data_IF_470266864661
#
_entry.id   IF_470266864661
#
_cell.length_a   1.000
_cell.length_b   1.000
_cell.length_c   1.000
_cell.angle_alpha   90.00
_cell.angle_beta   90.00
_cell.angle_gamma   90.00
#
_symmetry.space_group_name_H-M   'P 1'
#
loop_
_entity.id
_entity.type
_entity.pdbx_description
1 polymer ?
#
# COMPACT_ATOMS: atom_id res chain seq x y z
N UNK A 1 23.47 -3.11 -45.68
CA UNK A 1 24.00 -1.75 -45.02
C UNK A 1 22.48 -0.84 -45.12
N UNK A 2 21.35 -1.14 -45.23
CA UNK A 2 20.14 0.13 -45.35
C UNK A 2 18.93 -0.46 -44.53
N UNK A 3 19.29 -1.91 -44.58
CA UNK A 3 18.46 -2.78 -43.66
C UNK A 3 19.03 -2.44 -42.08
N UNK A 4 20.41 -2.49 -41.95
CA UNK A 4 21.12 -2.69 -40.82
C UNK A 4 21.45 -1.49 -40.11
N UNK A 5 20.70 -0.50 -40.84
CA UNK A 5 21.04 1.17 -40.55
C UNK A 5 19.19 1.15 -39.61
N UNK A 6 18.68 0.59 -40.45
CA UNK A 6 17.25 1.18 -39.90
C UNK A 6 16.56 0.27 -38.62
N UNK A 7 17.11 -0.93 -38.44
CA UNK A 7 17.46 -1.98 -37.06
C UNK A 7 18.21 -1.08 -36.67
N UNK A 8 19.17 -0.62 -36.12
CA UNK A 8 19.84 0.49 -35.44
C UNK A 8 19.26 1.25 -35.18
N UNK A 9 18.31 2.34 -35.35
CA UNK A 9 17.78 3.11 -35.23
C UNK A 9 16.63 2.84 -34.45
N UNK A 10 16.07 1.31 -34.82
CA UNK A 10 14.85 0.78 -34.46
C UNK A 10 15.04 0.56 -33.06
N UNK A 11 16.34 -0.14 -32.65
CA UNK A 11 17.09 -0.63 -31.43
C UNK A 11 16.72 0.58 -30.36
N UNK A 12 17.81 1.58 -30.37
CA UNK A 12 17.58 3.08 -30.44
C UNK A 12 16.37 4.04 -29.72
N UNK A 13 15.48 3.84 -30.36
CA UNK A 13 14.36 3.77 -30.42
C UNK A 13 13.59 3.31 -29.23
N UNK A 14 13.31 2.16 -29.37
CA UNK A 14 12.88 1.03 -28.58
C UNK A 14 13.82 1.40 -27.15
N UNK A 15 14.88 1.52 -27.18
CA UNK A 15 16.05 1.67 -26.04
C UNK A 15 15.50 3.28 -25.02
N UNK A 16 15.28 3.93 -25.72
CA UNK A 16 15.43 5.39 -25.80
C UNK A 16 13.46 5.74 -25.09
N UNK A 17 12.82 4.31 -25.37
CA UNK A 17 10.78 4.34 -25.34
C UNK A 17 11.18 3.76 -23.61
N UNK A 18 11.77 2.41 -24.04
CA UNK A 18 11.78 1.91 -22.34
C UNK A 18 12.28 2.64 -21.53
N UNK A 19 13.42 3.44 -21.32
CA UNK A 19 14.06 4.31 -20.24
C UNK A 19 12.94 5.35 -19.75
N UNK A 20 12.03 6.10 -20.62
CA UNK A 20 11.07 7.06 -20.57
C UNK A 20 9.71 6.21 -20.18
N UNK A 21 9.59 5.19 -20.29
CA UNK A 21 8.59 4.19 -19.64
C UNK A 21 8.81 3.96 -18.05
N UNK A 22 10.36 3.65 -17.82
CA UNK A 22 10.98 3.17 -16.20
C UNK A 22 10.56 4.50 -15.81
N UNK A 23 10.35 6.08 -15.91
CA UNK A 23 10.80 7.00 -15.48
C UNK A 23 9.56 7.37 -15.28
N UNK A 24 8.09 7.28 -16.21
CA UNK A 24 6.83 7.71 -16.03
C UNK A 24 6.54 6.81 -14.96
N UNK A 25 6.64 5.72 -14.96
CA UNK A 25 6.56 4.33 -13.65
C UNK A 25 6.93 4.80 -12.15
N UNK A 26 8.00 5.47 -12.48
CA UNK A 26 8.92 5.92 -11.23
C UNK A 26 7.95 7.39 -10.56
N UNK A 27 7.60 7.95 -11.81
CA UNK A 27 6.92 9.62 -11.06
C UNK A 27 5.17 9.13 -11.03
N UNK A 28 4.62 8.16 -11.40
CA UNK A 28 3.32 7.89 -11.09
C UNK A 28 3.25 7.35 -9.72
N UNK A 29 4.59 5.98 -9.13
CA UNK A 29 4.27 5.73 -8.08
C UNK A 29 4.57 6.93 -6.99
N UNK A 30 5.81 7.87 -7.45
CA UNK A 30 6.09 8.94 -6.50
C UNK A 30 4.51 9.76 -6.38
N UNK A 31 3.82 10.24 -7.38
CA UNK A 31 2.37 10.79 -7.46
C UNK A 31 1.29 9.98 -6.24
N UNK A 32 1.25 8.17 -6.50
CA UNK A 32 0.21 8.01 -5.65
C UNK A 32 0.86 7.52 -3.82
N UNK A 33 1.91 8.08 -3.76
CA UNK A 33 2.36 8.03 -2.85
C UNK A 33 2.05 9.37 -2.17
N UNK A 34 2.41 10.60 -3.11
CA UNK A 34 2.18 11.86 -2.49
C UNK A 34 0.21 11.78 -2.33
N UNK A 35 -0.52 11.28 -3.20
CA UNK A 35 -1.65 11.34 -2.48
C UNK A 35 -2.60 10.59 -1.24
N UNK A 36 -1.74 9.28 -1.37
CA UNK A 36 -2.10 8.83 0.12
C UNK A 36 -1.08 9.49 0.96
N UNK A 37 -0.46 10.51 1.04
CA UNK A 37 -0.13 11.64 2.10
C UNK A 37 -1.27 12.32 2.17
N UNK A 38 -1.68 13.04 1.42
CA UNK A 38 -2.36 13.98 1.64
C UNK A 38 -3.73 13.69 2.06
N UNK A 39 -4.30 12.35 1.77
CA UNK A 39 -5.47 11.98 2.36
C UNK A 39 -5.26 11.58 3.76
N UNK A 40 -4.14 10.81 4.11
CA UNK A 40 -3.78 10.59 5.22
C UNK A 40 -3.82 11.79 5.97
N UNK A 41 -3.65 13.00 5.73
CA UNK A 41 -3.47 14.53 6.42
C UNK A 41 -4.96 14.90 7.19
N UNK A 42 -6.24 14.72 5.62
CA UNK A 42 -7.84 15.16 5.99
C UNK A 42 -8.16 14.33 6.89
N UNK A 43 -7.53 13.12 7.51
CA UNK A 43 -8.10 12.72 8.56
C UNK A 43 -8.89 13.04 10.04
N UNK A 44 -7.56 13.68 10.30
CA UNK A 44 -8.07 15.13 11.21
C UNK A 44 -8.34 14.18 13.14
N UNK A 45 -8.01 13.28 13.02
CA UNK A 45 -7.62 12.27 14.12
C UNK A 45 -9.21 11.38 14.14
N UNK A 46 -10.15 11.56 13.26
CA UNK A 46 -11.11 10.36 12.38
C UNK A 46 -10.93 9.76 11.34
N UNK A 47 -10.34 8.46 11.91
CA UNK A 47 -10.65 7.66 10.95
C UNK A 47 -10.70 6.39 10.68
N UNK A 48 -11.87 6.38 8.96
CA UNK A 48 -12.49 5.23 8.94
C UNK A 48 -12.04 3.87 8.02
N UNK A 49 -11.47 3.29 8.69
CA UNK A 49 -10.99 1.80 7.58
C UNK A 49 -12.09 0.90 7.01
N UNK A 50 -12.38 1.19 5.51
CA UNK A 50 -13.17 0.52 4.74
C UNK A 50 -12.66 -1.04 4.54
N UNK A 51 -13.02 -2.33 4.64
CA UNK A 51 -12.11 -3.54 4.75
C UNK A 51 -13.08 -3.91 3.06
N UNK A 52 -12.61 -3.74 2.07
CA UNK A 52 -13.47 -4.48 1.08
C UNK A 52 -13.18 -5.93 1.00
N UNK A 53 -14.36 -6.78 -0.02
CA UNK A 53 -14.17 -7.95 -0.35
C UNK A 53 -13.76 -9.04 1.30
N UNK A 54 -14.11 -8.62 2.27
CA UNK A 54 -13.65 -9.72 3.47
C UNK A 54 -14.12 -11.19 2.70
N UNK A 55 -15.09 -11.41 2.87
CA UNK A 55 -15.37 -12.76 2.17
C UNK A 55 -13.97 -13.95 1.99
N UNK A 56 -13.00 -12.87 1.00
CA UNK A 56 -11.51 -13.26 0.66
C UNK A 56 -11.02 -13.89 2.10
N UNK A 57 -11.06 -13.05 3.34
CA UNK A 57 -9.98 -13.59 4.00
C UNK A 57 -10.67 -14.12 5.24
N UNK A 58 -12.09 -14.19 5.18
CA UNK A 58 -12.71 -15.82 5.86
C UNK A 58 -12.27 -17.17 5.10
N UNK A 59 -12.33 -16.98 4.03
CA UNK A 59 -11.88 -17.73 2.54
C UNK A 59 -10.95 -18.63 3.49
N UNK A 60 -9.23 -17.27 3.09
CA UNK A 60 -8.48 -17.63 3.49
C UNK A 60 -8.45 -18.03 4.99
N UNK A 61 -9.06 -17.60 6.24
CA UNK A 61 -8.94 -17.93 7.29
C UNK A 61 -9.24 -19.47 7.75
N UNK A 62 -10.10 -19.74 6.89
CA UNK A 62 -10.89 -21.30 6.83
C UNK A 62 -9.64 -22.55 6.21
N UNK A 63 -9.29 -21.79 5.48
CA UNK A 63 -7.77 -22.73 4.80
C UNK A 63 -6.26 -22.57 5.56
N UNK A 64 -6.77 -22.26 7.15
CA UNK A 64 -5.78 -22.35 8.01
C UNK A 64 -4.85 -21.36 7.62
N UNK A 65 -4.98 -20.30 6.46
CA UNK A 65 -3.84 -19.19 5.70
C UNK A 65 -3.93 -17.62 7.37
N UNK A 66 -2.66 -17.23 7.87
CA UNK A 66 -3.15 -16.24 8.40
C UNK A 66 -3.35 -15.36 8.06
N UNK A 67 -3.76 -14.39 8.20
CA UNK A 67 -4.66 -12.82 7.79
C UNK A 67 -4.14 -11.95 8.48
N UNK A 68 -3.17 -10.88 8.14
CA UNK A 68 -2.69 -10.31 8.78
C UNK A 68 -2.91 -8.82 7.60
N UNK A 69 -3.60 -7.76 7.54
CA UNK A 69 -3.46 -6.42 6.66
C UNK A 69 -3.78 -5.41 7.85
N UNK A 70 -3.35 -4.01 7.02
CA UNK A 70 -3.10 -3.17 7.05
C UNK A 70 -3.87 -2.23 6.61
N UNK A 71 -4.40 -0.82 7.54
CA UNK A 71 -4.78 0.31 7.13
C UNK A 71 -3.80 1.35 6.01
N UNK A 72 -4.32 2.12 5.31
CA UNK A 72 -4.03 3.36 5.15
C UNK A 72 -3.12 4.47 6.29
N UNK A 73 -2.22 5.05 6.31
CA UNK A 73 -1.63 5.94 7.31
C UNK A 73 -2.70 6.69 7.25
N UNK A 74 -3.12 7.48 8.33
CA UNK A 74 -3.44 8.74 8.60
C UNK A 74 -2.76 9.61 10.30
N UNK A 75 -3.08 10.77 10.26
CA UNK A 75 -2.56 11.81 10.70
C UNK A 75 -4.21 11.93 12.12
N UNK A 76 -3.37 12.25 13.23
CA UNK A 76 -3.92 12.55 14.79
C UNK A 76 -4.31 13.80 14.15
N UNK A 77 -3.86 15.09 13.09
CA UNK A 77 -3.80 16.47 13.38
C UNK A 77 -3.54 16.79 12.56
N UNK A 78 -3.07 18.06 11.67
CA UNK A 78 -2.02 18.92 11.25
C UNK A 78 -1.89 19.70 11.92
N UNK A 79 -0.06 19.92 13.16
CA UNK A 79 0.26 18.65 13.11
C UNK A 79 -0.07 17.96 13.56
N UNK A 80 0.03 16.89 13.79
CA UNK A 80 0.13 15.36 14.16
C UNK A 80 0.81 13.93 14.53
N UNK A 81 0.88 13.24 15.22
CA UNK A 81 1.25 12.07 15.15
C UNK A 81 0.89 11.51 13.85
N UNK A 82 1.36 10.54 12.99
CA UNK A 82 0.95 9.28 11.94
C UNK A 82 0.83 8.04 12.35
N UNK A 83 -0.62 7.73 12.11
CA UNK A 83 -0.45 6.18 12.87
C UNK A 83 -1.22 5.37 11.73
N UNK A 84 -1.12 3.59 11.77
CA UNK A 84 -1.78 3.23 11.55
C UNK A 84 -2.76 2.28 11.48
N UNK A 85 -3.38 1.16 11.23
CA UNK A 85 -4.20 0.02 12.31
C UNK A 85 -3.53 -1.54 11.43
N UNK A 86 -3.28 -2.01 12.18
CA UNK A 86 -3.16 -3.46 11.73
C UNK A 86 -4.54 -4.51 12.40
N UNK A 87 -5.01 -5.18 11.47
CA UNK A 87 -6.12 -6.11 11.86
C UNK A 87 -5.28 -7.60 11.65
N UNK A 88 -5.87 -8.66 12.63
CA UNK A 88 -5.47 -9.89 12.47
C UNK A 88 -6.68 -10.34 12.21
N UNK A 89 -6.80 -11.65 11.51
CA UNK A 89 -8.08 -12.38 12.29
C UNK A 89 -7.27 -13.62 12.67
N UNK A 90 -7.67 -13.79 12.91
CA UNK A 90 -7.30 -15.30 13.98
C UNK A 90 -7.83 -16.48 13.46
N UNK A 91 -6.72 -17.65 13.19
CA UNK A 91 -7.15 -19.09 12.82
C UNK A 91 -8.12 -19.43 13.82
N UNK A 92 -9.07 -20.53 13.32
CA UNK A 92 -10.06 -21.75 13.80
C UNK A 92 -9.43 -22.03 15.15
N UNK A 93 -8.73 -22.46 14.89
CA UNK A 93 -7.54 -23.60 16.17
C UNK A 93 -6.76 -22.27 16.70
N UNK A 94 -6.89 -21.24 16.68
CA UNK A 94 -5.44 -19.74 17.74
C UNK A 94 -6.33 -20.41 19.33
N UNK A 95 -5.28 -20.89 19.91
CA UNK A 95 -6.03 -21.06 21.71
C UNK A 95 -6.54 -20.16 22.48
N UNK A 96 -7.27 -20.32 22.69
CA UNK A 96 -8.17 -18.35 23.66
C UNK A 96 -8.55 -17.27 22.34
N UNK A 97 -8.24 -17.57 21.24
CA UNK A 97 -8.40 -16.49 20.24
C UNK A 97 -9.28 -16.09 19.30
N UNK A 98 -9.37 -17.78 19.08
CA UNK A 98 -10.00 -18.45 17.26
C UNK A 98 -11.33 -17.27 17.38
N UNK A 99 -12.12 -16.80 18.15
CA UNK A 99 -13.51 -16.42 17.84
C UNK A 99 -13.15 -15.26 18.14
N UNK A 100 -12.23 -14.18 18.19
CA UNK A 100 -11.84 -12.96 18.02
C UNK A 100 -11.11 -12.39 16.61
N UNK A 101 -11.24 -11.13 16.43
CA UNK A 101 -10.24 -10.05 15.39
C UNK A 101 -9.51 -9.40 16.35
N UNK A 102 -8.37 -9.40 16.43
CA UNK A 102 -7.23 -8.47 16.96
C UNK A 102 -7.06 -7.49 16.40
N UNK A 103 -7.19 -6.58 16.85
CA UNK A 103 -6.86 -4.66 15.90
C UNK A 103 -5.59 -4.03 16.67
N UNK A 104 -4.91 -3.68 16.37
CA UNK A 104 -3.53 -2.94 16.93
C UNK A 104 -3.72 -1.27 16.22
N UNK A 105 -2.83 -0.49 17.20
CA UNK A 105 -2.64 0.72 16.34
C UNK A 105 -1.27 1.03 16.60
N UNK A 106 -0.79 1.19 15.31
CA UNK A 106 1.32 1.70 15.21
C UNK A 106 1.27 3.26 15.34
N UNK A 107 2.32 3.89 15.98
CA UNK A 107 2.70 4.53 15.65
C UNK A 107 3.48 4.35 14.24
N UNK A 108 3.36 5.39 13.14
CA UNK A 108 4.80 5.83 12.33
C UNK A 108 5.55 6.94 11.71
N UNK A 109 6.76 7.28 11.35
CA UNK A 109 7.91 7.93 11.52
C UNK A 109 6.43 9.34 10.75
N UNK A 110 6.56 10.42 10.70
CA UNK A 110 5.12 11.52 10.65
C UNK A 110 6.22 12.38 9.63
N UNK A 111 5.54 13.47 8.97
CA UNK A 111 6.38 14.24 8.87
C UNK A 111 7.18 15.62 10.04
N UNK A 112 6.46 15.27 10.71
CA UNK A 112 6.96 16.54 12.13
C UNK A 112 7.58 15.57 13.22
N UNK A 113 8.35 14.35 12.86
CA UNK A 113 8.76 13.60 14.04
C UNK A 113 10.49 13.93 14.38
N UNK A 114 10.81 15.07 13.16
CA UNK A 114 12.45 15.26 12.86
C UNK A 114 12.72 15.92 14.17
#
# INVERSE_FOLDING_TARGET
VRQDHQIRELIAKMETQNSQMGDLKRTIRNLEEKITEMEAQQCNGIFIWKIEHFSVYLKAQEEERPVVIHSPGFYTGKPGYKLCMRLHIQLPNTPRCANYISLFVHIMQGEYDS
#
